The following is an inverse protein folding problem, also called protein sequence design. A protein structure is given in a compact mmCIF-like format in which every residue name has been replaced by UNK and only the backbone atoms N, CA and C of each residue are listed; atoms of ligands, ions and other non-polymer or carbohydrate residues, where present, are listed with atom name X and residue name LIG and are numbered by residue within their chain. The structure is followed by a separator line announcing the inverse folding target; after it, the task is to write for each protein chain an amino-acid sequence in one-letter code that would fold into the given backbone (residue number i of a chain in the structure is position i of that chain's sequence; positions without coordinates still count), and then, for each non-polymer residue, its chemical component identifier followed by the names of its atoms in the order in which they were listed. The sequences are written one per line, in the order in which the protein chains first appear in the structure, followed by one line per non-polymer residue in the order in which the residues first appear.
data_IF_920187376998
#
_entry.id   IF_920187376998
#
_cell.length_a   1.000
_cell.length_b   1.000
_cell.length_c   1.000
_cell.angle_alpha   90.00
_cell.angle_beta   90.00
_cell.angle_gamma   90.00
#
_symmetry.space_group_name_H-M   'P 1'
#
loop_
_entity.id
_entity.type
_entity.pdbx_description
1 polymer ?
#
# COMPACT_ATOMS: atom_id res chain seq x y z
N UNK A 1 32.60 -1.15 -25.75
CA UNK A 1 32.33 0.03 -25.75
C UNK A 1 31.47 0.98 -26.38
N UNK A 2 30.67 1.59 -26.03
CA UNK A 2 29.86 2.35 -27.33
C UNK A 2 30.92 3.19 -28.05
N UNK A 3 30.18 3.38 -28.78
CA UNK A 3 31.36 4.65 -29.78
C UNK A 3 31.20 5.96 -29.18
N UNK A 4 32.23 7.28 -29.28
CA UNK A 4 31.96 8.33 -29.16
C UNK A 4 31.19 8.88 -29.65
N UNK A 5 30.60 8.91 -30.80
CA UNK A 5 29.76 9.37 -31.74
C UNK A 5 28.57 9.22 -31.14
N UNK A 6 27.65 10.15 -30.66
CA UNK A 6 26.26 10.06 -29.63
C UNK A 6 25.05 9.70 -30.72
N UNK A 7 24.68 8.28 -30.36
CA UNK A 7 23.73 8.20 -30.54
C UNK A 7 22.40 8.79 -30.44
N UNK A 8 21.91 9.09 -30.91
CA UNK A 8 20.22 10.34 -30.36
C UNK A 8 18.62 9.17 -31.04
N UNK A 9 18.24 8.60 -30.35
CA UNK A 9 16.86 8.09 -30.54
C UNK A 9 15.66 9.01 -29.68
N UNK A 10 14.86 9.74 -31.24
CA UNK A 10 13.60 10.44 -30.59
C UNK A 10 12.30 9.62 -30.70
N UNK A 11 11.26 9.80 -30.57
CA UNK A 11 9.63 9.71 -30.14
C UNK A 11 9.44 7.88 -30.45
N UNK A 12 10.64 7.07 -29.14
CA UNK A 12 10.17 5.81 -29.05
C UNK A 12 9.21 5.68 -27.92
N UNK A 13 9.07 3.97 -27.82
CA UNK A 13 8.23 3.59 -26.76
C UNK A 13 8.16 2.46 -26.02
N UNK A 14 8.54 2.26 -24.94
CA UNK A 14 9.08 1.04 -24.12
C UNK A 14 7.97 0.49 -23.97
N UNK A 15 7.50 -1.13 -24.44
CA UNK A 15 6.81 -1.64 -24.08
C UNK A 15 6.85 -3.32 -23.42
N UNK A 16 6.26 -3.46 -22.03
CA UNK A 16 6.63 -4.86 -21.73
C UNK A 16 5.63 -6.25 -22.44
N UNK A 17 5.42 -6.93 -22.51
CA UNK A 17 4.70 -8.49 -22.87
C UNK A 17 4.73 -9.79 -22.62
N UNK A 18 4.63 -9.86 -21.47
CA UNK A 18 4.66 -11.05 -21.06
C UNK A 18 4.54 -12.13 -21.91
N UNK A 19 5.39 -12.97 -21.69
CA UNK A 19 5.66 -14.25 -22.78
C UNK A 19 4.62 -15.23 -23.47
N UNK A 20 3.88 -15.47 -22.24
CA UNK A 20 2.38 -16.51 -22.89
C UNK A 20 1.56 -15.43 -22.96
N UNK A 21 1.49 -14.38 -22.83
CA UNK A 21 -0.07 -13.17 -23.02
C UNK A 21 -0.21 -13.07 -24.54
N UNK A 22 -1.19 -13.67 -25.21
CA UNK A 22 -1.14 -13.06 -26.48
C UNK A 22 -2.27 -11.15 -26.61
N UNK A 23 -2.48 -11.00 -25.15
CA UNK A 23 -3.54 -10.26 -25.53
C UNK A 23 -3.08 -8.73 -24.31
N UNK A 24 -2.24 -8.77 -23.43
CA UNK A 24 -1.54 -7.00 -23.16
C UNK A 24 -0.27 -6.74 -23.29
N UNK A 25 0.03 -6.25 -24.44
CA UNK A 25 1.03 -4.94 -24.39
C UNK A 25 0.70 -3.82 -23.77
N UNK A 26 1.77 -4.06 -22.69
CA UNK A 26 1.16 -2.45 -21.69
C UNK A 26 2.37 -1.66 -22.13
N UNK A 27 2.20 -0.19 -22.46
CA UNK A 27 3.25 1.25 -22.81
C UNK A 27 3.96 1.14 -21.31
N UNK A 28 4.91 1.17 -20.66
CA UNK A 28 5.64 1.01 -19.80
C UNK A 28 6.04 2.75 -19.62
N UNK A 29 6.34 3.39 -20.81
CA UNK A 29 7.14 4.58 -20.89
C UNK A 29 7.15 5.25 -22.31
N UNK A 30 7.13 6.19 -22.76
CA UNK A 30 7.26 6.71 -23.96
C UNK A 30 8.38 7.60 -23.63
N UNK A 31 9.56 7.46 -24.49
CA UNK A 31 11.03 7.86 -25.20
C UNK A 31 10.53 9.16 -25.69
N UNK A 32 10.75 10.66 -25.11
CA UNK A 32 10.72 11.71 -25.77
C UNK A 32 12.24 12.14 -26.50
N UNK A 33 13.17 11.68 -26.24
CA UNK A 33 14.40 11.77 -26.46
C UNK A 33 15.36 10.79 -25.66
N UNK A 34 16.23 10.35 -26.19
CA UNK A 34 17.69 9.22 -25.77
C UNK A 34 19.04 9.64 -26.73
N UNK A 35 20.09 9.48 -25.62
CA UNK A 35 21.29 9.13 -26.14
C UNK A 35 22.59 8.90 -26.01
N UNK A 36 23.14 8.31 -25.97
CA UNK A 36 24.26 6.86 -25.78
C UNK A 36 25.42 7.09 -26.67
N UNK A 37 26.57 7.20 -25.66
CA UNK A 37 28.32 7.42 -26.23
C UNK A 37 28.38 6.95 -25.12
N UNK A 38 29.84 6.67 -25.27
CA UNK A 38 31.06 6.72 -24.53
C UNK A 38 31.88 7.80 -24.04
N UNK A 39 31.91 7.91 -22.96
CA UNK A 39 32.32 9.55 -22.43
C UNK A 39 33.44 9.19 -21.93
N UNK A 40 34.74 10.08 -22.47
CA UNK A 40 36.25 9.88 -22.41
C UNK A 40 36.56 10.45 -21.17
N UNK A 41 35.78 11.41 -20.59
CA UNK A 41 36.06 12.29 -19.57
C UNK A 41 35.75 11.39 -18.34
N UNK A 42 34.68 10.58 -17.76
CA UNK A 42 34.72 9.79 -16.84
C UNK A 42 34.71 8.25 -17.17
N UNK A 43 35.70 8.13 -18.42
CA UNK A 43 35.77 6.25 -19.19
C UNK A 43 34.38 5.47 -18.92
N UNK A 44 33.03 6.12 -19.14
CA UNK A 44 31.72 5.19 -18.91
C UNK A 44 30.95 5.02 -20.24
N UNK A 45 30.20 4.44 -20.51
CA UNK A 45 29.44 4.26 -20.91
C UNK A 45 27.84 5.05 -20.68
N UNK A 46 27.74 5.79 -21.48
CA UNK A 46 26.25 6.88 -20.91
C UNK A 46 25.17 6.28 -21.33
N UNK A 47 24.02 6.48 -20.83
CA UNK A 47 22.92 6.78 -21.29
C UNK A 47 22.02 7.91 -21.24
N UNK A 48 21.55 8.38 -21.23
CA UNK A 48 20.14 9.51 -20.87
C UNK A 48 18.90 9.50 -21.71
N UNK A 49 18.02 9.32 -20.93
CA UNK A 49 16.56 9.17 -21.27
C UNK A 49 15.51 10.29 -20.50
N UNK A 50 15.14 11.10 -21.48
CA UNK A 50 13.99 11.89 -21.38
C UNK A 50 12.94 11.70 -21.76
N UNK A 51 11.63 11.15 -20.85
CA UNK A 51 10.59 10.30 -21.50
C UNK A 51 9.47 10.47 -20.12
N UNK A 52 7.99 9.74 -20.28
CA UNK A 52 7.29 10.07 -19.68
C UNK A 52 6.75 8.65 -19.09
N UNK A 53 6.62 8.17 -18.18
CA UNK A 53 5.53 7.00 -17.53
C UNK A 53 4.48 7.09 -16.82
N UNK A 54 3.14 6.83 -17.34
CA UNK A 54 2.06 7.13 -16.81
C UNK A 54 1.52 8.88 -16.90
N UNK A 55 2.22 9.27 -17.31
CA UNK A 55 1.93 11.00 -17.65
C UNK A 55 2.67 11.68 -16.90
N UNK A 56 3.87 10.84 -16.21
CA UNK A 56 5.28 11.60 -15.17
C UNK A 56 6.26 11.47 -15.41
N UNK A 57 6.56 13.18 -16.33
CA UNK A 57 7.88 12.90 -16.83
C UNK A 57 9.16 12.60 -16.16
N UNK A 58 10.16 12.00 -16.52
CA UNK A 58 11.41 11.62 -15.80
C UNK A 58 12.65 11.70 -16.79
N UNK A 59 13.57 11.93 -16.24
CA UNK A 59 15.07 11.86 -16.47
C UNK A 59 15.64 10.94 -15.62
N UNK A 60 16.65 9.68 -16.87
CA UNK A 60 17.19 9.07 -16.75
C UNK A 60 18.20 8.78 -16.98
N UNK A 61 19.77 9.02 -16.63
CA UNK A 61 20.78 8.92 -16.46
C UNK A 61 21.58 7.55 -15.79
N UNK A 62 22.24 6.63 -16.92
CA UNK A 62 22.71 5.44 -16.47
C UNK A 62 24.92 5.69 -17.23
N UNK A 63 25.07 5.06 -16.01
CA UNK A 63 26.87 5.03 -16.58
C UNK A 63 27.08 3.39 -16.28
N UNK A 64 27.74 3.35 -16.94
CA UNK A 64 28.72 1.92 -16.92
C UNK A 64 29.91 2.01 -17.18
N UNK A 65 30.79 1.90 -15.80
CA UNK A 65 32.09 1.50 -16.17
C UNK A 65 32.82 0.61 -16.46
N UNK A 66 33.91 0.52 -17.53
CA UNK A 66 34.05 -0.77 -18.41
C UNK A 66 35.63 -0.54 -17.67
N UNK A 67 36.24 0.14 -16.70
CA UNK A 67 37.56 -0.34 -16.80
C UNK A 67 37.50 -0.70 -15.30
N UNK A 68 36.91 -1.27 -14.81
CA UNK A 68 37.10 -2.16 -13.37
C UNK A 68 37.17 -3.80 -13.70
N UNK A 69 37.45 -4.80 -12.97
CA UNK A 69 37.11 -5.84 -13.34
C UNK A 69 35.60 -6.51 -12.66
N UNK A 70 35.26 -5.74 -11.76
CA UNK A 70 34.06 -5.89 -11.89
C UNK A 70 33.21 -4.41 -12.46
N UNK A 71 31.98 -4.59 -12.95
CA UNK A 71 31.48 -3.21 -13.99
C UNK A 71 30.74 -3.00 -12.85
N UNK A 72 30.55 -1.82 -12.47
CA UNK A 72 29.99 -0.76 -11.60
C UNK A 72 29.00 0.04 -12.67
N UNK A 73 27.34 -0.13 -12.57
CA UNK A 73 26.72 0.98 -13.54
C UNK A 73 25.48 1.13 -12.06
N UNK A 74 26.06 2.79 -12.12
CA UNK A 74 25.05 3.82 -11.58
C UNK A 74 24.17 4.48 -13.16
N UNK A 75 22.90 4.10 -12.10
CA UNK A 75 21.33 4.50 -12.36
C UNK A 75 20.87 5.46 -11.65
N UNK A 76 20.52 6.85 -12.33
CA UNK A 76 19.22 8.27 -11.50
C UNK A 76 18.58 8.18 -12.61
N UNK A 77 17.66 8.07 -11.98
CA UNK A 77 16.04 8.58 -12.12
C UNK A 77 15.38 10.01 -11.36
N UNK A 78 15.08 11.05 -12.24
CA UNK A 78 14.50 12.06 -11.37
C UNK A 78 13.09 11.86 -12.07
N UNK A 79 11.78 12.58 -11.02
CA UNK A 79 10.77 11.78 -11.50
C UNK A 79 10.04 13.74 -10.91
N UNK A 80 10.19 14.32 -12.17
CA UNK A 80 10.26 15.94 -11.83
C UNK A 80 8.90 16.30 -10.97
N UNK A 81 7.18 15.48 -11.23
CA UNK A 81 6.26 15.94 -10.60
C UNK A 81 5.95 15.30 -9.27
N UNK A 82 6.49 14.07 -9.29
CA UNK A 82 6.70 13.47 -8.10
C UNK A 82 7.76 14.06 -7.08
N UNK A 83 8.71 14.94 -7.39
CA UNK A 83 10.00 15.58 -6.94
C UNK A 83 10.56 14.16 -6.01
N UNK A 84 10.89 12.94 -6.36
CA UNK A 84 11.58 11.83 -6.32
C UNK A 84 12.51 11.25 -7.37
N UNK A 85 13.48 11.11 -6.43
CA UNK A 85 15.00 10.74 -7.36
C UNK A 85 14.98 9.37 -6.50
N UNK A 86 15.84 8.29 -7.60
CA UNK A 86 15.87 6.95 -7.39
C UNK A 86 17.60 7.12 -8.08
N UNK A 87 17.78 6.50 -6.79
CA UNK A 87 19.38 6.34 -7.20
C UNK A 87 19.42 4.59 -7.20
N UNK A 88 20.55 4.15 -7.79
CA UNK A 88 20.87 2.55 -7.92
C UNK A 88 22.10 2.46 -8.26
N UNK A 89 23.10 2.05 -7.21
CA UNK A 89 24.51 1.45 -7.92
C UNK A 89 24.43 0.14 -7.97
N UNK A 90 24.70 -0.56 -8.65
CA UNK A 90 24.56 -2.27 -8.77
C UNK A 90 25.87 -2.65 -9.77
N UNK A 91 26.18 -3.20 -9.37
CA UNK A 91 27.73 -4.46 -10.10
C UNK A 91 27.30 -6.14 -10.59
N UNK A 92 27.85 -6.27 -11.25
CA UNK A 92 27.45 -7.70 -12.17
C UNK A 92 28.50 -8.80 -11.11
N UNK A 93 28.22 -9.76 -11.43
CA UNK A 93 28.75 -10.88 -10.95
C UNK A 93 29.29 -11.92 -12.15
N UNK A 94 30.72 -11.43 -11.95
CA UNK A 94 31.68 -12.25 -13.39
C UNK A 94 31.09 -14.08 -13.22
N UNK A 95 30.76 -14.14 -12.10
CA UNK A 95 31.12 -15.90 -12.40
C UNK A 95 29.59 -16.46 -12.50
N UNK A 96 28.57 -15.57 -12.60
CA UNK A 96 27.40 -15.94 -12.59
C UNK A 96 26.30 -15.10 -13.66
N UNK A 97 26.17 -15.43 -14.46
CA UNK A 97 25.13 -14.68 -15.41
C UNK A 97 24.02 -14.69 -15.04
N UNK A 98 23.52 -13.40 -15.45
CA UNK A 98 22.13 -12.97 -14.82
C UNK A 98 22.37 -12.68 -12.98
N UNK A 99 23.47 -12.62 -12.09
CA UNK A 99 23.50 -12.14 -10.61
C UNK A 99 24.20 -10.42 -10.77
N UNK A 100 23.29 -9.82 -9.54
CA UNK A 100 23.77 -8.61 -9.21
C UNK A 100 23.40 -8.22 -7.95
N UNK A 101 24.53 -7.46 -7.85
CA UNK A 101 24.27 -6.63 -6.05
C UNK A 101 24.04 -5.59 -6.52
N UNK A 102 22.87 -4.59 -5.39
CA UNK A 102 23.88 -3.53 -5.58
C UNK A 102 22.95 -2.96 -3.94
N UNK A 103 22.78 -1.54 -4.04
CA UNK A 103 22.22 -0.11 -3.24
C UNK A 103 21.66 0.81 -3.90
N UNK A 104 20.15 0.73 -3.63
CA UNK A 104 19.33 1.31 -4.06
C UNK A 104 18.40 2.47 -2.90
N UNK A 105 18.16 3.60 -3.33
CA UNK A 105 18.22 4.73 -2.68
C UNK A 105 16.53 5.31 -3.44
N UNK A 106 15.23 6.00 -2.44
CA UNK A 106 14.45 6.46 -3.23
C UNK A 106 14.28 7.24 -2.13
N UNK A 107 14.60 9.41 -2.50
CA UNK A 107 14.03 10.26 -1.89
C UNK A 107 13.04 10.53 -2.43
N UNK A 108 11.46 10.80 -1.85
CA UNK A 108 10.57 10.98 -2.17
C UNK A 108 9.22 11.85 -0.92
N UNK A 109 9.40 13.36 -0.84
CA UNK A 109 7.82 14.07 -0.08
C UNK A 109 8.71 13.90 1.11
N UNK A 110 10.20 14.17 1.37
CA UNK A 110 10.46 13.69 2.90
C UNK A 110 10.90 12.60 3.49
N UNK A 111 10.73 11.40 2.64
CA UNK A 111 10.93 9.87 2.93
C UNK A 111 11.87 9.68 2.22
N UNK A 112 12.93 8.63 2.78
CA UNK A 112 14.17 7.83 2.43
C UNK A 112 14.04 6.82 2.39
N UNK A 113 14.22 5.65 1.40
CA UNK A 113 13.70 4.45 0.96
C UNK A 113 15.16 4.20 0.63
N UNK A 114 16.23 3.18 1.25
CA UNK A 114 17.13 2.72 1.56
C UNK A 114 17.30 1.31 1.26
N UNK A 115 18.00 0.57 0.39
CA UNK A 115 17.49 -0.59 0.47
C UNK A 115 19.05 -1.20 -0.18
N UNK A 116 19.71 -2.17 0.21
CA UNK A 116 20.33 -3.51 -0.46
C UNK A 116 19.69 -4.60 -1.13
N UNK A 117 20.11 -5.14 -2.28
CA UNK A 117 19.88 -6.18 -2.65
C UNK A 117 20.32 -7.26 -3.62
N UNK A 118 20.05 -8.61 -3.64
CA UNK A 118 20.84 -9.04 -4.49
C UNK A 118 19.77 -9.74 -5.37
N UNK A 119 20.10 -10.02 -6.69
CA UNK A 119 19.40 -10.73 -8.02
C UNK A 119 20.45 -11.75 -8.47
N UNK A 120 19.51 -12.97 -8.12
CA UNK A 120 20.35 -14.32 -8.67
C UNK A 120 18.82 -14.71 -9.62
N UNK A 121 19.34 -14.86 -10.82
CA UNK A 121 18.63 -14.88 -12.31
C UNK A 121 16.89 -14.07 -12.18
N UNK A 122 16.14 -14.61 -11.51
CA UNK A 122 14.70 -14.19 -11.49
C UNK A 122 14.60 -13.62 -10.16
N UNK A 123 15.32 -14.19 -9.08
CA UNK A 123 14.96 -13.85 -7.61
C UNK A 123 15.59 -12.42 -7.63
N UNK A 124 15.12 -11.68 -7.15
CA UNK A 124 15.77 -10.54 -6.28
C UNK A 124 15.44 -10.26 -4.83
N UNK A 125 16.40 -10.58 -3.82
CA UNK A 125 15.95 -10.57 -2.49
C UNK A 125 16.41 -8.74 -2.04
N UNK A 126 15.70 -8.55 -1.18
CA UNK A 126 15.93 -7.16 -0.59
C UNK A 126 16.03 -6.84 0.80
N UNK A 127 16.87 -6.16 0.87
CA UNK A 127 16.72 -5.41 2.97
C UNK A 127 17.09 -3.97 3.14
N UNK A 128 16.22 -3.84 3.70
CA UNK A 128 16.04 -2.16 4.24
C UNK A 128 17.55 -1.81 4.45
N UNK A 129 18.08 -0.18 4.61
CA UNK A 129 19.00 0.18 5.60
C UNK A 129 18.79 1.73 5.80
N UNK A 130 18.84 2.21 6.91
CA UNK A 130 18.21 2.94 7.43
C UNK A 130 17.34 4.09 7.17
N UNK A 131 15.99 3.27 6.63
CA UNK A 131 15.05 3.61 5.64
C UNK A 131 14.19 5.06 6.74
N UNK A 132 13.45 5.79 6.39
CA UNK A 132 12.67 6.63 7.15
C UNK A 132 11.33 7.49 6.23
N UNK A 133 10.34 7.01 6.67
CA UNK A 133 9.15 7.67 6.29
C UNK A 133 8.58 8.91 6.81
N UNK A 134 9.04 10.58 6.25
CA UNK A 134 8.86 11.46 6.92
C UNK A 134 10.18 11.23 7.93
N UNK A 135 9.54 11.38 9.09
CA UNK A 135 10.55 11.31 10.40
C UNK A 135 10.74 10.01 10.84
N UNK A 136 10.28 9.10 10.55
CA UNK A 136 10.04 8.00 11.38
C UNK A 136 11.00 6.83 10.69
N UNK A 137 11.96 5.98 11.43
CA UNK A 137 12.28 4.80 10.70
C UNK A 137 11.60 3.72 10.93
N UNK A 138 11.88 3.00 9.22
CA UNK A 138 11.31 1.77 8.87
C UNK A 138 12.10 1.10 8.38
N UNK A 139 12.13 -0.60 8.66
CA UNK A 139 12.57 -1.27 8.05
C UNK A 139 11.78 -2.00 7.33
N UNK A 140 12.31 -2.96 5.88
CA UNK A 140 11.85 -3.98 4.95
C UNK A 140 12.52 -4.78 4.77
N UNK A 141 12.11 -6.26 4.32
CA UNK A 141 13.05 -7.34 3.69
C UNK A 141 11.62 -8.26 2.71
N UNK A 142 12.61 -8.38 1.89
CA UNK A 142 11.49 -9.48 0.96
C UNK A 142 11.80 -10.10 -0.43
N UNK A 143 11.37 -10.42 -0.69
CA UNK A 143 11.75 -10.81 -2.19
C UNK A 143 10.73 -10.46 -3.48
N UNK A 144 11.53 -10.45 -4.46
CA UNK A 144 10.81 -9.89 -6.12
C UNK A 144 10.95 -11.55 -7.06
N UNK A 145 10.32 -12.17 -7.33
CA UNK A 145 10.03 -12.89 -8.97
C UNK A 145 10.13 -12.13 -9.78
N UNK A 146 10.38 -12.40 -11.06
CA UNK A 146 10.49 -11.09 -11.88
C UNK A 146 9.79 -11.91 -12.93
N UNK A 147 9.59 -13.71 -13.31
CA UNK A 147 8.67 -14.01 -14.17
C UNK A 147 8.45 -15.44 -13.48
N UNK A 148 7.25 -16.00 -13.35
CA UNK A 148 5.86 -14.77 -13.57
C UNK A 148 6.45 -13.74 -12.66
N UNK A 149 5.75 -12.48 -12.50
CA UNK A 149 6.10 -11.26 -11.84
C UNK A 149 5.45 -11.67 -10.10
N UNK A 150 6.31 -11.61 -9.26
CA UNK A 150 5.50 -11.37 -7.83
C UNK A 150 6.30 -11.16 -6.49
N UNK A 151 6.12 -10.46 -5.51
CA UNK A 151 6.45 -9.50 -4.76
C UNK A 151 6.37 -10.34 -3.34
N UNK A 152 6.81 -10.55 -2.37
CA UNK A 152 6.83 -10.50 -1.18
C UNK A 152 7.38 -9.75 -0.16
N UNK A 153 6.82 -9.04 0.67
CA UNK A 153 7.25 -7.90 1.58
C UNK A 153 7.30 -7.86 3.02
N UNK A 154 7.48 -7.43 4.00
CA UNK A 154 6.95 -7.32 4.97
C UNK A 154 8.06 -6.30 5.45
N UNK A 155 6.85 -5.15 5.75
CA UNK A 155 7.23 -3.81 6.38
C UNK A 155 7.29 -3.65 7.76
N UNK A 156 7.99 -3.29 8.54
CA UNK A 156 7.82 -2.93 9.99
C UNK A 156 8.53 -1.25 10.30
N UNK A 157 7.19 -0.81 10.63
CA UNK A 157 6.97 0.41 10.75
C UNK A 157 6.83 1.22 12.71
N UNK A 158 7.84 1.90 13.02
CA UNK A 158 7.79 2.13 14.65
C UNK A 158 6.76 2.95 14.72
N UNK A 159 6.01 4.20 13.62
CA UNK A 159 5.26 4.97 14.33
C UNK A 159 4.27 5.49 12.93
N UNK A 160 3.01 5.35 12.59
CA UNK A 160 2.51 5.93 11.04
C UNK A 160 1.21 7.14 11.69
N UNK A 161 1.65 8.33 11.38
CA UNK A 161 0.69 9.01 11.12
C UNK A 161 -0.35 8.90 10.29
N UNK A 162 -1.63 9.14 10.57
CA UNK A 162 -2.70 8.32 9.85
C UNK A 162 -3.17 9.25 8.92
N UNK A 163 -3.16 10.43 8.91
CA UNK A 163 -3.64 11.42 8.79
C UNK A 163 -2.36 12.08 7.62
N UNK A 164 -1.85 12.15 7.96
CA UNK A 164 -0.45 12.72 6.98
C UNK A 164 -0.30 11.17 5.88
N UNK A 165 -0.89 9.98 6.40
CA UNK A 165 -0.53 8.73 5.04
C UNK A 165 -1.56 8.98 4.21
N UNK A 166 -2.90 8.85 4.40
CA UNK A 166 -4.09 9.45 3.95
C UNK A 166 -4.04 10.47 3.22
N UNK A 167 -3.11 11.85 3.38
CA UNK A 167 -3.20 12.77 2.68
C UNK A 167 -1.79 12.60 1.78
N UNK A 168 -1.06 11.64 1.93
CA UNK A 168 0.25 11.27 0.92
C UNK A 168 -0.50 10.54 0.37
N UNK A 169 -1.61 9.25 0.66
CA UNK A 169 -1.83 8.22 -0.53
C UNK A 169 -3.16 8.84 -1.48
N UNK A 170 -3.28 10.14 -1.26
CA UNK A 170 -4.73 11.09 -1.84
C UNK A 170 -3.45 11.47 -3.37
N UNK A 171 -2.23 11.79 -3.09
CA UNK A 171 -0.80 12.15 -3.90
C UNK A 171 -1.23 10.87 -4.88
N UNK A 172 -1.14 9.41 -5.07
CA UNK A 172 -1.11 8.66 -5.51
C UNK A 172 -2.53 8.20 -6.11
N UNK A 173 -3.46 8.82 -5.91
CA UNK A 173 -4.83 8.14 -6.30
C UNK A 173 -4.73 8.22 -8.12
N UNK A 174 -3.66 8.77 -8.66
CA UNK A 174 -3.65 8.97 -10.13
C UNK A 174 -3.35 7.33 -10.57
N UNK A 175 -2.60 6.92 -9.50
CA UNK A 175 -2.46 4.96 -9.77
C UNK A 175 -2.79 4.42 -9.58
N UNK A 176 -3.85 4.33 -9.05
CA UNK A 176 -5.45 3.68 -8.76
C UNK A 176 -6.47 4.25 -9.95
N UNK A 177 -6.60 5.43 -10.12
CA UNK A 177 -7.33 5.57 -11.09
C UNK A 177 -6.67 4.69 -12.56
N UNK A 178 -5.55 5.20 -13.17
CA UNK A 178 -5.39 4.31 -13.92
C UNK A 178 -5.17 2.82 -14.24
N UNK A 179 -5.58 2.21 -12.90
CA UNK A 179 -5.69 0.62 -12.72
C UNK A 179 -4.63 0.08 -12.80
N UNK A 180 -2.94 0.90 -12.34
CA UNK A 180 -1.70 0.40 -12.66
C UNK A 180 -1.80 -0.65 -11.02
N UNK A 181 -2.28 -0.34 -10.06
CA UNK A 181 -2.49 -0.86 -8.97
C UNK A 181 -3.24 -2.01 -8.85
N UNK A 182 -4.38 -2.06 -9.62
CA UNK A 182 -5.20 -3.22 -9.78
C UNK A 182 -4.97 -3.64 -11.24
N UNK A 183 -3.64 -4.02 -11.93
CA UNK A 183 -3.25 -5.25 -12.86
C UNK A 183 -3.20 -6.22 -12.65
N UNK A 184 -3.59 -7.17 -13.48
CA UNK A 184 -3.85 -7.91 -13.16
C UNK A 184 -2.42 -9.11 -13.06
N UNK A 185 -1.49 -8.18 -14.41
CA UNK A 185 0.05 -9.10 -13.88
C UNK A 185 0.82 -8.41 -12.58
N UNK A 186 0.41 -7.69 -11.97
CA UNK A 186 0.85 -7.13 -10.60
C UNK A 186 0.67 -8.41 -8.92
N UNK A 187 1.52 -9.29 -9.22
CA UNK A 187 0.58 -9.93 -8.53
C UNK A 187 1.53 -9.86 -6.93
N UNK A 188 1.49 -9.76 -5.99
CA UNK A 188 2.39 -10.01 -4.71
C UNK A 188 1.58 -9.91 -3.40
N UNK A 189 2.38 -9.94 -2.15
CA UNK A 189 1.95 -9.27 -1.00
C UNK A 189 2.54 -8.15 -0.07
N UNK A 190 2.25 -7.72 0.40
CA UNK A 190 3.03 -6.70 1.33
C UNK A 190 2.37 -6.51 2.77
N UNK A 191 3.29 -7.14 4.05
CA UNK A 191 3.04 -7.27 5.41
C UNK A 191 3.18 -5.78 5.90
N UNK A 192 2.11 -5.01 6.52
CA UNK A 192 2.87 -3.68 7.23
C UNK A 192 2.91 -4.62 8.98
N UNK A 193 3.41 -4.04 9.36
CA UNK A 193 3.64 -4.43 10.75
C UNK A 193 3.71 -3.20 11.39
N UNK A 194 2.85 -2.74 12.37
CA UNK A 194 2.74 -0.92 12.90
C UNK A 194 2.64 -0.61 14.31
N UNK A 195 3.74 -0.76 15.20
CA UNK A 195 3.41 -0.52 16.50
C UNK A 195 2.75 0.90 16.89
N UNK A 196 2.86 1.63 16.19
CA UNK A 196 1.78 2.78 16.84
C UNK A 196 1.30 4.05 15.85
N UNK A 197 -0.21 3.86 15.97
CA UNK A 197 -0.52 4.53 15.08
C UNK A 197 -1.13 5.80 15.45
N UNK A 198 -0.41 7.20 14.90
CA UNK A 198 -0.89 8.63 15.60
C UNK A 198 -2.07 9.13 14.62
N UNK A 199 -2.70 10.00 15.24
CA UNK A 199 -4.00 10.33 14.33
C UNK A 199 -5.30 9.65 14.89
N UNK A 200 -4.94 8.59 15.11
CA UNK A 200 -6.61 7.76 15.21
C UNK A 200 -6.22 7.51 16.90
N UNK A 201 -7.66 7.91 17.16
CA UNK A 201 -7.92 7.96 19.28
C UNK A 201 -7.86 6.16 19.48
N UNK A 202 -8.55 5.52 18.92
CA UNK A 202 -9.57 4.36 19.20
C UNK A 202 -7.78 3.09 18.74
N UNK A 203 -7.08 3.17 17.74
CA UNK A 203 -6.33 1.93 17.87
C UNK A 203 -5.16 2.28 18.09
N UNK A 204 -4.21 1.55 18.57
CA UNK A 204 -2.67 1.67 18.90
C UNK A 204 -1.78 1.78 17.89
N UNK A 205 -2.15 0.08 17.23
CA UNK A 205 -1.61 -0.24 16.16
C UNK A 205 -1.88 -1.00 15.23
N UNK A 206 -1.29 -1.76 14.40
CA UNK A 206 -1.76 -2.25 12.73
C UNK A 206 -0.69 -3.20 12.44
N UNK A 207 -1.19 -4.37 12.24
CA UNK A 207 -1.32 -5.28 10.96
C UNK A 207 -1.47 -5.09 9.41
N UNK A 208 -1.23 -5.09 8.95
CA UNK A 208 -2.06 -5.12 7.73
C UNK A 208 -1.56 -5.79 6.48
N UNK A 209 -2.51 -6.98 6.09
CA UNK A 209 -1.85 -7.83 5.42
C UNK A 209 -2.71 -7.24 3.68
N UNK A 210 -1.84 -6.71 3.02
CA UNK A 210 -2.16 -6.33 1.41
C UNK A 210 -2.04 -7.41 0.46
N UNK A 211 -2.64 -7.76 -0.40
CA UNK A 211 -2.51 -8.59 -1.20
C UNK A 211 -3.06 -8.06 -2.51
N UNK A 212 -2.27 -8.39 -3.80
CA UNK A 212 -2.52 -7.96 -5.02
C UNK A 212 -2.51 -9.50 -5.73
N UNK A 213 -3.77 -9.54 -6.53
CA UNK A 213 -4.20 -10.70 -7.21
C UNK A 213 -4.88 -10.71 -7.96
N UNK A 214 -4.80 -10.79 -9.37
CA UNK A 214 -5.23 -10.81 -10.43
C UNK A 214 -6.40 -9.30 -10.68
N UNK A 215 -5.78 -8.34 -10.67
CA UNK A 215 -6.12 -7.19 -10.55
C UNK A 215 -7.22 -6.82 -9.12
N UNK A 216 -6.80 -7.48 -8.29
CA UNK A 216 -7.53 -7.14 -6.92
C UNK A 216 -7.35 -6.85 -5.84
N UNK A 217 -7.22 -6.32 -4.45
CA UNK A 217 -6.37 -5.34 -3.43
C UNK A 217 -7.32 -6.45 -2.32
N UNK A 218 -6.60 -7.15 -2.21
CA UNK A 218 -6.97 -8.49 -0.11
C UNK A 218 -6.24 -7.41 0.80
N UNK A 219 -7.66 -7.34 1.56
CA UNK A 219 -7.13 -6.67 2.97
C UNK A 219 -7.68 -8.02 3.86
N UNK A 220 -7.72 -9.02 3.66
CA UNK A 220 -8.40 -9.67 4.47
C UNK A 220 -7.25 -10.34 5.12
N UNK A 221 -7.08 -10.79 6.81
CA UNK A 221 -5.96 -11.40 7.89
C UNK A 221 -5.39 -9.33 8.19
N UNK A 222 -6.45 -8.32 8.06
CA UNK A 222 -5.58 -7.20 8.84
C UNK A 222 -6.07 -7.17 9.81
N UNK A 223 -5.28 -6.21 10.39
CA UNK A 223 -5.67 -6.32 11.91
C UNK A 223 -5.69 -4.51 12.92
N UNK A 224 -6.73 -4.29 13.52
CA UNK A 224 -6.08 -3.25 14.04
C UNK A 224 -6.15 -3.34 16.15
N UNK A 225 -5.27 -2.78 16.70
CA UNK A 225 -5.44 -3.57 17.87
C UNK A 225 -5.40 -1.98 18.76
N UNK A 226 -6.40 -2.19 19.54
CA UNK A 226 -6.36 -1.44 20.48
C UNK A 226 -6.04 -2.13 21.87
N UNK A 227 -4.58 -1.35 22.42
CA UNK A 227 -4.38 -2.37 23.73
C UNK A 227 -5.33 -2.47 25.20
N UNK A 228 -5.88 -1.25 24.69
CA UNK A 228 -6.90 -1.19 26.14
C UNK A 228 -8.32 -1.79 25.70
N UNK A 229 -8.65 -2.05 24.55
CA UNK A 229 -9.90 -2.18 24.10
C UNK A 229 -10.25 -3.59 23.40
N UNK A 230 -9.35 -3.47 22.24
CA UNK A 230 -9.39 -5.12 22.18
C UNK A 230 -9.18 -5.24 20.85
N UNK A 231 -9.59 -6.00 19.63
CA UNK A 231 -8.90 -5.78 18.42
C UNK A 231 -9.75 -6.26 17.30
N UNK A 232 -9.65 -5.05 15.92
CA UNK A 232 -10.53 -5.53 14.98
C UNK A 232 -10.06 -6.34 13.38
N UNK A 233 -10.48 -7.04 13.30
CA UNK A 233 -10.27 -7.95 12.10
C UNK A 233 -10.72 -7.25 11.04
N UNK A 234 -10.28 -8.39 9.30
CA UNK A 234 -10.64 -7.82 8.22
C UNK A 234 -10.62 -8.82 7.89
N UNK A 235 -11.88 -9.86 7.92
CA UNK A 235 -12.18 -11.03 7.43
C UNK A 235 -11.89 -10.89 5.91
N UNK A 236 -13.11 -10.34 5.76
CA UNK A 236 -12.87 -10.91 3.87
C UNK A 236 -13.32 -9.06 3.48
N UNK A 237 -12.29 -9.09 3.02
CA UNK A 237 -11.78 -7.18 2.16
C UNK A 237 -11.01 -7.30 0.94
N UNK A 238 -12.40 -6.69 -0.01
CA UNK A 238 -11.69 -6.75 -1.13
C UNK A 238 -11.97 -5.25 -1.61
N UNK A 239 -10.91 -4.78 -2.71
CA UNK A 239 -11.11 -3.45 -3.54
C UNK A 239 -10.88 -4.27 -5.03
N UNK A 240 -11.89 -4.60 -5.89
CA UNK A 240 -12.06 -4.73 -7.21
C UNK A 240 -12.51 -3.49 -7.87
N UNK A 241 -12.33 -3.75 -9.34
CA UNK A 241 -12.72 -2.91 -10.46
C UNK A 241 -13.95 -3.30 -11.26
N UNK A 242 -15.20 -3.37 -10.93
CA UNK A 242 -16.58 -3.94 -11.27
C UNK A 242 -16.84 -2.87 -12.12
N UNK A 243 -17.38 -3.11 -13.19
CA UNK A 243 -17.93 -2.32 -14.64
C UNK A 243 -17.60 -0.70 -14.32
N UNK A 244 -16.43 -0.27 -14.06
CA UNK A 244 -15.42 0.51 -14.21
C UNK A 244 -15.98 1.13 -12.66
N UNK A 245 -16.44 1.02 -12.10
CA UNK A 245 -16.70 1.12 -10.43
C UNK A 245 -15.60 0.54 -10.23
N UNK A 246 -14.94 1.12 -9.07
CA UNK A 246 -13.81 0.59 -7.89
C UNK A 246 -14.93 0.43 -6.35
N UNK A 247 -14.93 -0.88 -5.96
CA UNK A 247 -15.78 -1.11 -5.47
C UNK A 247 -14.63 -1.61 -3.59
N UNK A 248 -14.79 -0.99 -2.80
CA UNK A 248 -14.24 -2.08 -1.78
C UNK A 248 -15.54 -2.52 -0.91
N UNK A 249 -15.35 -3.59 -0.59
CA UNK A 249 -16.28 -4.59 0.27
C UNK A 249 -15.38 -4.99 1.46
N UNK A 250 -15.94 -5.06 2.70
CA UNK A 250 -15.46 -5.91 3.95
C UNK A 250 -16.19 -5.92 4.56
N UNK A 251 -16.12 -7.24 5.44
CA UNK A 251 -16.42 -7.68 6.61
C UNK A 251 -15.73 -7.55 7.84
N UNK A 252 -16.08 -6.95 9.00
CA UNK A 252 -15.14 -6.80 10.05
C UNK A 252 -15.90 -7.38 11.33
N UNK A 253 -14.47 -7.32 11.99
CA UNK A 253 -15.33 -8.37 13.55
C UNK A 253 -14.62 -7.47 14.00
N UNK A 254 -14.97 -6.65 15.29
CA UNK A 254 -14.24 -5.64 16.62
C UNK A 254 -14.53 -6.77 17.52
N UNK A 255 -13.58 -7.61 18.42
CA UNK A 255 -13.69 -8.15 19.65
C UNK A 255 -12.98 -7.17 20.67
N UNK A 256 -14.16 -7.37 21.53
CA UNK A 256 -14.25 -6.38 22.57
C UNK A 256 -13.44 -7.31 24.14
N UNK A 257 -12.22 -6.88 24.34
CA UNK A 257 -11.91 -7.76 25.72
C UNK A 257 -12.01 -6.49 26.75
N UNK A 258 -11.78 -5.27 26.89
CA UNK A 258 -12.49 -4.52 27.82
C UNK A 258 -13.39 -3.50 27.33
N UNK A 259 -15.10 -4.05 27.88
CA UNK A 259 -15.99 -3.64 28.07
C UNK A 259 -16.39 -1.93 28.60
N UNK A 260 -15.52 -2.27 29.77
CA UNK A 260 -15.24 -0.42 30.43
C UNK A 260 -14.80 0.47 29.54
N UNK A 261 -13.88 0.69 29.27
CA UNK A 261 -12.47 0.97 28.39
C UNK A 261 -13.44 1.37 27.09
N UNK A 262 -14.06 0.00 26.76
CA UNK A 262 -14.72 0.82 25.19
C UNK A 262 -15.85 1.80 25.96
N UNK A 263 -16.87 1.43 26.45
CA UNK A 263 -17.87 2.39 26.84
C UNK A 263 -17.23 3.82 27.15
N UNK A 264 -16.54 3.95 27.82
CA UNK A 264 -15.66 4.93 28.43
C UNK A 264 -15.01 6.06 27.46
N UNK A 265 -14.57 5.23 26.53
CA UNK A 265 -13.51 5.57 24.86
C UNK A 265 -15.03 6.15 24.42
N UNK A 266 -16.02 5.74 24.37
CA UNK A 266 -17.41 6.31 23.36
C UNK A 266 -18.40 6.94 24.23
N UNK A 267 -18.33 7.59 25.21
CA UNK A 267 -18.90 8.16 26.74
C UNK A 267 -20.47 7.72 26.30
N UNK A 268 -20.35 6.03 26.33
CA UNK A 268 -21.63 5.63 26.21
C UNK A 268 -22.63 5.64 27.77
N UNK A 269 -23.56 6.05 28.35
CA UNK A 269 -24.19 6.51 29.69
C UNK A 269 -23.87 5.35 30.14
N UNK A 270 -23.97 4.93 31.35
CA UNK A 270 -23.89 3.55 32.32
C UNK A 270 -25.35 3.05 31.97
N UNK A 271 -26.69 3.19 32.19
CA UNK A 271 -27.84 3.01 31.56
C UNK A 271 -28.03 2.29 30.32
N UNK A 272 -27.24 2.64 29.07
CA UNK A 272 -27.29 2.21 27.98
C UNK A 272 -26.43 0.90 27.62
N UNK A 273 -25.57 0.65 28.97
CA UNK A 273 -24.56 -0.07 28.70
C UNK A 273 -25.11 -1.35 28.71
N UNK A 274 -24.83 -2.66 27.32
CA UNK A 274 -25.57 -3.96 27.71
C UNK A 274 -24.16 -5.02 27.63
N UNK A 275 -24.44 -5.87 27.83
CA UNK A 275 -23.14 -7.01 27.68
C UNK A 275 -22.44 -7.26 26.36
N UNK A 276 -21.36 -6.39 25.38
CA UNK A 276 -21.08 -6.39 24.47
C UNK A 276 -19.42 -6.99 24.30
N UNK A 277 -19.06 -8.01 23.47
CA UNK A 277 -17.89 -9.36 23.46
C UNK A 277 -17.42 -9.06 22.01
N UNK A 278 -18.50 -8.36 21.56
CA UNK A 278 -17.87 -7.82 19.54
C UNK A 278 -18.90 -7.61 18.85
N UNK A 279 -18.56 -6.67 17.69
CA UNK A 279 -19.22 -5.89 17.03
C UNK A 279 -18.88 -6.21 15.35
N UNK A 280 -19.56 -6.97 14.75
CA UNK A 280 -19.64 -6.87 13.40
C UNK A 280 -20.14 -6.08 12.89
N UNK A 281 -19.42 -5.72 11.30
CA UNK A 281 -19.89 -4.80 10.35
C UNK A 281 -19.65 -5.78 8.92
N UNK A 282 -21.04 -5.46 8.12
CA UNK A 282 -20.64 -5.20 6.63
C UNK A 282 -20.49 -3.74 5.69
N UNK A 283 -19.52 -4.04 5.27
CA UNK A 283 -19.46 -2.01 4.54
C UNK A 283 -19.35 -2.34 2.88
N UNK A 284 -20.05 -1.73 2.26
CA UNK A 284 -19.56 -1.55 0.74
C UNK A 284 -18.89 0.04 0.49
N UNK A 285 -18.19 0.36 -0.35
CA UNK A 285 -17.88 1.81 -0.89
C UNK A 285 -17.39 1.52 -2.00
N UNK A 286 -17.84 2.69 -2.84
CA UNK A 286 -17.79 3.07 -4.09
C UNK A 286 -16.72 4.09 -3.63
N UNK A 287 -15.35 3.97 -4.41
CA UNK A 287 -14.54 4.76 -4.51
C UNK A 287 -14.48 6.43 -5.43
N UNK A 288 -15.35 6.14 -6.06
CA UNK A 288 -16.11 7.42 -7.27
C UNK A 288 -16.47 8.35 -6.45
N UNK A 289 -17.63 8.12 -6.12
CA UNK A 289 -18.52 9.06 -5.39
C UNK A 289 -18.42 8.78 -4.16
N UNK A 290 -16.98 8.24 -3.16
CA UNK A 290 -16.86 8.64 -1.29
C UNK A 290 -18.75 7.77 -1.15
N UNK A 291 -19.27 7.32 -1.84
CA UNK A 291 -20.32 6.68 -0.65
C UNK A 291 -19.69 5.43 -0.22
N UNK A 292 -20.31 5.75 1.37
CA UNK A 292 -20.07 4.23 1.87
C UNK A 292 -21.79 3.61 2.35
N UNK A 293 -21.85 2.07 2.10
CA UNK A 293 -23.16 1.70 2.55
C UNK A 293 -22.78 0.57 3.32
N UNK A 294 -23.39 0.73 4.68
CA UNK A 294 -23.18 -0.37 5.41
C UNK A 294 -24.53 -1.05 5.59
N UNK A 295 -24.31 -2.09 4.95
CA UNK A 295 -24.85 -2.90 4.69
C UNK A 295 -25.56 -4.37 6.32
N UNK A 296 -24.69 -4.41 7.00
CA UNK A 296 -24.95 -4.74 8.42
C UNK A 296 -24.25 -4.65 9.37
N UNK A 297 -24.96 -4.47 10.91
CA UNK A 297 -24.16 -4.45 12.11
C UNK A 297 -24.71 -5.07 12.78
N UNK A 298 -23.93 -6.32 13.64
CA UNK A 298 -24.30 -7.05 14.34
C UNK A 298 -23.55 -7.24 15.20
N UNK A 299 -24.44 -6.65 16.99
CA UNK A 299 -23.73 -7.34 17.85
C UNK A 299 -23.58 -8.26 18.27
N UNK A 300 -22.74 -8.82 19.38
CA UNK A 300 -22.47 -10.66 19.58
C UNK A 300 -22.58 -11.37 19.06
N UNK A 301 -22.12 -10.82 17.58
CA UNK A 301 -22.17 -12.24 16.53
C UNK A 301 -21.68 -13.48 17.15
N UNK A 302 -22.43 -14.38 16.78
CA UNK A 302 -21.90 -15.71 17.53
C UNK A 302 -20.67 -16.29 16.64
N UNK A 303 -19.66 -16.88 16.91
CA UNK A 303 -18.59 -17.10 16.51
C UNK A 303 -18.94 -18.59 16.53
N UNK A 304 -18.56 -19.04 17.33
CA UNK A 304 -18.53 -20.51 17.80
C UNK A 304 -20.03 -20.62 18.61
N UNK A 305 -20.36 -21.79 18.25
CA UNK A 305 -21.83 -22.37 18.65
C UNK A 305 -21.87 -21.97 20.46
N UNK A 306 -20.97 -21.64 21.22
CA UNK A 306 -21.49 -21.84 22.49
C UNK A 306 -21.25 -20.39 23.16
N UNK A 307 -21.08 -19.35 22.50
CA UNK A 307 -21.44 -17.88 23.20
C UNK A 307 -23.09 -17.63 23.92
N UNK A 308 -23.13 -17.62 24.95
CA UNK A 308 -24.47 -17.61 25.67
C UNK A 308 -24.81 -15.73 25.88
N UNK A 309 -24.44 -15.15 24.64
CA UNK A 309 -25.22 -13.90 24.64
C UNK A 309 -25.79 -13.72 23.38
N UNK A 310 -27.05 -13.07 23.34
CA UNK A 310 -28.16 -13.23 22.12
C UNK A 310 -27.38 -12.08 21.32
N UNK A 311 -27.32 -12.64 19.58
CA UNK A 311 -26.97 -11.47 19.05
C UNK A 311 -28.28 -10.70 18.23
N UNK A 312 -27.84 -9.13 18.80
CA UNK A 312 -28.45 -8.07 18.18
C UNK A 312 -28.70 -7.35 16.71
N UNK A 313 -29.14 -7.81 15.69
CA UNK A 313 -28.67 -7.05 14.35
C UNK A 313 -29.37 -5.49 14.59
N UNK A 314 -28.67 -4.67 14.26
CA UNK A 314 -28.52 -3.29 14.11
C UNK A 314 -29.24 -2.46 12.60
N UNK A 315 -29.34 -3.57 11.48
CA UNK A 315 -29.21 -3.02 10.36
C UNK A 315 -30.41 -2.14 9.93
N UNK A 316 -31.57 -2.38 10.92
CA UNK A 316 -32.67 -1.70 10.90
C UNK A 316 -32.56 -0.48 11.71
N UNK A 317 -32.05 -0.16 12.58
CA UNK A 317 -32.11 0.57 13.70
C UNK A 317 -31.00 1.56 13.21
N UNK A 318 -30.11 1.66 12.35
CA UNK A 318 -29.02 2.89 11.77
C UNK A 318 -29.35 3.21 10.56
N UNK A 319 -29.46 4.80 10.64
CA UNK A 319 -29.57 5.66 9.35
C UNK A 319 -28.04 5.65 8.73
N UNK A 320 -27.96 4.94 7.44
CA UNK A 320 -26.52 5.32 6.61
C UNK A 320 -26.25 6.81 6.74
N UNK A 321 -27.53 7.42 6.38
CA UNK A 321 -27.29 8.79 5.94
C UNK A 321 -26.51 9.79 7.42
N UNK A 322 -27.23 9.42 9.17
CA UNK A 322 -26.65 9.78 9.90
C UNK A 322 -25.41 9.56 10.14
N UNK A 323 -25.06 8.76 9.79
CA UNK A 323 -23.28 8.24 9.78
C UNK A 323 -22.27 8.86 8.72
N UNK A 324 -22.87 8.98 7.73
CA UNK A 324 -22.69 9.95 6.39
C UNK A 324 -22.04 10.99 6.91
N UNK A 325 -23.34 11.59 8.02
CA UNK A 325 -22.98 13.64 8.04
C UNK A 325 -21.64 13.36 9.65
N UNK A 326 -21.36 12.74 10.09
CA UNK A 326 -20.29 13.08 11.28
C UNK A 326 -18.88 13.02 10.56
N UNK A 327 -18.93 14.32 10.82
CA UNK A 327 -17.57 15.07 10.65
C UNK A 327 -16.16 14.43 11.70
N UNK A 328 -16.70 14.74 13.28
CA UNK A 328 -15.68 14.44 14.03
C UNK A 328 -15.72 13.28 15.35
N UNK A 329 -14.91 13.30 16.08
CA UNK A 329 -15.07 12.32 16.95
C UNK A 329 -16.24 12.59 18.01
N UNK A 330 -16.76 13.38 18.18
CA UNK A 330 -17.53 14.18 19.33
C UNK A 330 -19.07 13.93 18.37
N UNK A 331 -19.44 14.10 17.11
CA UNK A 331 -20.44 13.81 16.78
C UNK A 331 -20.37 12.00 16.81
N UNK A 332 -19.68 11.36 16.08
CA UNK A 332 -19.07 9.61 16.39
C UNK A 332 -19.99 9.34 18.37
N UNK A 333 -19.22 10.12 19.21
CA UNK A 333 -19.51 9.90 20.14
C UNK A 333 -21.10 9.65 20.26
N UNK A 334 -21.61 11.00 20.11
CA UNK A 334 -23.43 11.40 20.39
C UNK A 334 -23.78 10.31 19.48
N UNK A 335 -23.59 10.35 18.44
CA UNK A 335 -24.55 9.45 17.70
C UNK A 335 -24.22 7.74 18.11
N UNK A 336 -23.20 7.12 18.66
CA UNK A 336 -22.85 6.27 19.49
C UNK A 336 -23.83 6.20 21.00
N UNK A 337 -24.09 7.20 21.44
CA UNK A 337 -24.90 7.44 22.65
C UNK A 337 -26.49 6.83 22.34
N UNK A 338 -26.56 7.23 21.26
CA UNK A 338 -28.37 7.22 20.98
C UNK A 338 -28.55 5.98 20.66
N UNK A 339 -27.75 5.52 20.08
CA UNK A 339 -27.86 3.92 19.35
C UNK A 339 -27.59 3.30 20.67
N UNK A 340 -26.50 3.06 21.27
CA UNK A 340 -26.84 2.06 22.61
C UNK A 340 -28.24 2.62 23.34
N UNK A 341 -28.72 4.19 23.82
CA UNK A 341 -29.93 4.53 24.04
C UNK A 341 -31.03 3.25 23.29
N UNK A 342 -31.09 3.67 21.93
CA UNK A 342 -32.27 2.61 21.46
C UNK A 342 -31.96 1.41 21.85
N UNK A 343 -31.13 0.76 22.13
CA UNK A 343 -30.75 -0.61 22.22
C UNK A 343 -31.31 -1.15 23.26
N UNK A 344 -30.89 -0.18 24.65
CA UNK A 344 -31.25 -0.39 26.19
C UNK A 344 -32.85 -0.33 26.17
N UNK A 345 -33.64 -0.04 25.12
CA UNK A 345 -35.19 0.24 25.59
C UNK A 345 -35.19 -1.54 24.39
N UNK A 346 -34.92 -2.00 24.12
CA UNK A 346 -35.31 -3.68 22.95
C UNK A 346 -34.60 -4.96 23.61
N UNK A 347 -34.00 -4.12 25.02
CA UNK A 347 -33.67 -5.35 26.18
C UNK A 347 -34.66 -5.35 27.50
#
# INVERSE_FOLDING_TARGET
KLSNKKIQIKKSKIFFKESNSTKDVVVLSTISKSSLFYDKKVNANKVNIEGSIYNTKYNLSLLRNTNKKNTTDDLLIKLKKLNAIIKNEFVSDENKKNSYSGKASINFSGSEINTIYRKDDKLIKLNSEKSRLNNYSFDFKGEIITSPFYYNLVVNLEVINVVKMIESLSKLKNLVDKKILLNPNLNGKITFNINSLKGIKFFDGAKIDLKVINGKLILSNSTLTSYKIGKMFFTDSVLESVDNKKIFKSKILFKISNQKKFYQKLLISRPYRIKLNNVYFEIEKDLNNNEVEIKKIILNKKIVDNSSNKSIDLSNLIDVNEIKELKNWIELKKYSNQIFFKISKLN
#
